data_IF_496579746361
#
_entry.id   IF_496579746361
#
_cell.length_a   1.000
_cell.length_b   1.000
_cell.length_c   1.000
_cell.angle_alpha   90.00
_cell.angle_beta   90.00
_cell.angle_gamma   90.00
#
_symmetry.space_group_name_H-M   'P 1'
#
loop_
_entity.id
_entity.type
_entity.pdbx_description
1 polymer ?
#
# COMPACT_ATOMS: atom_id res chain seq x y z
N UNK A 1 -5.03 54.16 5.54
CA UNK A 1 -5.97 53.48 4.94
C UNK A 1 -5.41 52.27 5.31
N UNK A 2 -6.15 50.76 6.07
CA UNK A 2 -5.62 49.61 6.03
C UNK A 2 -6.24 49.06 4.39
N UNK A 3 -5.47 47.98 4.02
CA UNK A 3 -5.83 47.19 2.90
C UNK A 3 -6.35 45.96 3.59
N UNK A 4 -7.95 45.43 3.44
CA UNK A 4 -8.77 44.51 4.01
C UNK A 4 -7.70 43.49 2.95
N UNK A 5 -7.34 42.15 3.69
CA UNK A 5 -7.02 40.73 2.90
C UNK A 5 -8.46 40.11 3.00
N UNK A 6 -9.03 40.07 1.93
CA UNK A 6 -10.14 39.28 1.85
C UNK A 6 -9.86 37.63 1.48
N UNK A 7 -9.67 36.57 2.81
CA UNK A 7 -9.20 35.52 2.98
C UNK A 7 -10.91 34.70 2.29
N UNK A 8 -10.79 33.92 1.52
CA UNK A 8 -12.00 33.26 0.44
C UNK A 8 -11.49 31.93 1.73
N UNK A 9 -12.68 31.94 2.44
CA UNK A 9 -13.58 30.84 3.18
C UNK A 9 -14.29 29.61 1.99
N UNK A 10 -13.61 29.37 1.10
CA UNK A 10 -14.49 27.89 0.88
C UNK A 10 -14.85 26.93 1.93
N UNK A 11 -16.42 27.18 2.15
CA UNK A 11 -17.25 26.28 3.15
C UNK A 11 -17.05 24.90 2.44
N UNK A 12 -16.39 23.85 2.74
CA UNK A 12 -16.38 22.69 2.71
C UNK A 12 -17.46 21.85 3.41
N UNK A 13 -18.62 21.94 2.93
CA UNK A 13 -20.04 21.39 3.58
C UNK A 13 -19.56 19.56 3.36
N UNK A 14 -19.22 19.04 4.52
CA UNK A 14 -18.98 17.99 5.03
C UNK A 14 -20.18 17.38 5.43
N UNK A 15 -20.92 16.52 5.17
CA UNK A 15 -21.81 15.47 4.78
C UNK A 15 -22.50 15.07 6.12
N UNK A 16 -22.67 15.70 7.19
CA UNK A 16 -22.81 14.82 8.45
C UNK A 16 -23.15 13.28 8.92
N UNK A 17 -23.77 13.05 7.71
CA UNK A 17 -25.00 11.84 7.94
C UNK A 17 -24.59 10.59 8.05
N UNK A 18 -23.13 10.14 7.69
CA UNK A 18 -22.52 8.96 7.60
C UNK A 18 -22.11 8.56 8.91
N UNK A 19 -21.83 8.85 9.95
CA UNK A 19 -21.39 8.33 11.15
C UNK A 19 -22.53 7.48 11.86
N UNK A 20 -22.88 6.59 11.36
CA UNK A 20 -23.78 5.95 12.26
C UNK A 20 -23.29 4.30 11.82
N UNK A 21 -23.35 3.34 12.95
CA UNK A 21 -22.90 1.89 12.95
C UNK A 21 -21.17 1.75 12.27
N UNK A 22 -20.27 1.52 13.17
CA UNK A 22 -18.97 0.68 12.92
C UNK A 22 -18.96 -0.24 12.86
N UNK A 23 -19.83 -0.93 11.76
CA UNK A 23 -19.50 -2.45 11.75
C UNK A 23 -17.84 -2.73 11.35
N UNK A 24 -17.59 -3.65 12.20
CA UNK A 24 -15.95 -3.72 12.31
C UNK A 24 -15.83 -4.51 10.54
N UNK A 25 -15.49 -4.31 9.16
CA UNK A 25 -15.33 -4.28 8.45
C UNK A 25 -14.10 -5.11 8.32
N UNK A 26 -13.85 -6.33 7.66
CA UNK A 26 -12.76 -7.12 7.74
C UNK A 26 -11.90 -6.19 6.71
N UNK A 27 -10.94 -6.03 7.03
CA UNK A 27 -9.75 -5.39 6.26
C UNK A 27 -9.17 -6.77 5.19
N UNK A 28 -9.36 -6.56 4.13
CA UNK A 28 -8.50 -8.10 2.92
C UNK A 28 -7.37 -7.20 2.54
N UNK A 29 -6.22 -7.56 2.84
CA UNK A 29 -4.89 -7.55 2.38
C UNK A 29 -4.53 -8.20 1.40
N UNK A 30 -4.26 -7.94 -0.21
CA UNK A 30 -3.74 -8.24 -1.54
C UNK A 30 -1.92 -8.72 -1.39
N UNK A 31 -1.64 -9.90 -1.03
CA UNK A 31 -0.22 -10.00 -1.46
C UNK A 31 0.41 -11.02 -2.48
N UNK A 32 0.76 -9.89 -3.37
CA UNK A 32 1.26 -10.01 -5.20
C UNK A 32 2.69 -10.50 -4.59
N UNK A 33 3.24 -11.79 -5.44
CA UNK A 33 4.72 -11.83 -5.44
C UNK A 33 4.51 -11.96 -6.56
N UNK A 34 5.84 -10.86 -7.46
CA UNK A 34 5.61 -10.95 -8.93
C UNK A 34 7.06 -11.67 -9.05
N UNK A 35 7.34 -12.91 -9.54
CA UNK A 35 8.41 -13.87 -9.60
C UNK A 35 8.79 -14.90 -10.60
N UNK A 36 9.32 -14.76 -11.91
CA UNK A 36 9.67 -16.25 -12.21
C UNK A 36 9.86 -17.68 -11.73
N UNK A 37 10.78 -17.06 -10.23
CA UNK A 37 11.35 -18.74 -10.19
C UNK A 37 10.77 -19.20 -9.56
N UNK A 38 9.31 -18.32 -8.59
CA UNK A 38 8.23 -18.54 -7.21
C UNK A 38 7.34 -19.00 -8.32
N UNK A 39 6.65 -18.46 -9.88
CA UNK A 39 5.66 -19.24 -9.88
C UNK A 39 5.66 -20.66 -10.95
N UNK A 40 7.22 -20.57 -11.28
CA UNK A 40 7.50 -22.32 -11.33
C UNK A 40 7.56 -23.26 -10.35
N UNK A 41 7.93 -22.79 -9.03
CA UNK A 41 8.18 -23.71 -8.23
C UNK A 41 9.46 -23.71 -7.87
N UNK A 42 10.21 -23.35 -8.86
CA UNK A 42 11.85 -23.55 -8.02
C UNK A 42 12.65 -22.83 -7.09
N UNK A 43 11.74 -21.84 -6.88
CA UNK A 43 12.57 -21.39 -5.22
C UNK A 43 11.08 -20.99 -4.33
N UNK A 44 11.27 -21.13 -3.39
CA UNK A 44 10.30 -20.84 -2.22
C UNK A 44 9.90 -19.32 -2.19
N UNK A 45 8.71 -19.05 -2.30
CA UNK A 45 8.22 -17.60 -2.00
C UNK A 45 8.25 -17.40 -0.57
N UNK A 46 9.76 -16.55 -0.25
CA UNK A 46 9.78 -15.80 1.21
C UNK A 46 9.32 -14.44 1.59
N UNK A 47 9.21 -13.63 0.10
CA UNK A 47 8.59 -12.10 0.02
C UNK A 47 7.32 -12.33 0.65
N UNK A 48 6.01 -13.31 0.42
CA UNK A 48 4.79 -12.84 0.56
C UNK A 48 4.87 -13.12 1.94
N UNK A 49 5.16 -14.16 2.62
CA UNK A 49 5.04 -14.52 3.74
C UNK A 49 5.75 -13.53 4.75
N UNK A 50 6.81 -12.89 4.22
CA UNK A 50 7.58 -11.61 5.05
C UNK A 50 6.28 -10.60 5.11
N UNK A 51 5.26 -10.10 4.10
CA UNK A 51 4.47 -9.34 4.22
C UNK A 51 3.60 -9.55 5.27
N UNK A 52 3.09 -10.84 5.16
CA UNK A 52 1.50 -11.39 6.10
C UNK A 52 2.22 -11.22 7.85
N UNK A 53 3.67 -11.49 7.96
CA UNK A 53 4.48 -11.21 9.32
C UNK A 53 4.04 -10.39 9.55
N UNK A 54 4.43 -9.14 8.80
CA UNK A 54 4.50 -7.87 9.22
C UNK A 54 2.95 -7.33 9.62
N UNK A 55 1.94 -7.71 8.79
CA UNK A 55 1.01 -7.36 8.92
C UNK A 55 -0.13 -8.24 10.48
N UNK A 56 0.87 -9.53 11.20
CA UNK A 56 0.61 -9.76 11.95
C UNK A 56 0.74 -9.32 12.91
N UNK A 57 2.21 -8.38 13.07
CA UNK A 57 2.85 -8.50 14.18
C UNK A 57 2.37 -6.63 14.20
N UNK A 58 1.96 -5.89 13.42
CA UNK A 58 1.25 -4.62 13.49
C UNK A 58 -0.27 -4.38 13.58
N UNK A 59 -0.57 -4.86 12.92
CA UNK A 59 -2.50 -4.57 12.93
C UNK A 59 -3.11 -5.34 13.21
N UNK A 60 -3.97 -4.76 14.28
CA UNK A 60 -5.29 -5.44 15.39
C UNK A 60 -6.36 -4.86 14.85
N UNK A 61 -6.54 -4.76 14.07
CA UNK A 61 -8.08 -4.77 13.64
C UNK A 61 -8.22 -5.91 12.62
N UNK A 62 -9.43 -6.52 12.62
CA UNK A 62 -9.69 -7.79 11.55
C UNK A 62 -9.18 -7.83 10.36
N UNK A 63 -8.31 -8.63 10.13
CA UNK A 63 -7.62 -8.63 8.70
C UNK A 63 -7.81 -9.94 7.83
N UNK A 64 -7.73 -10.22 7.04
CA UNK A 64 -7.54 -11.35 6.02
C UNK A 64 -6.12 -11.20 5.02
N UNK A 65 -5.68 -12.40 4.27
CA UNK A 65 -4.90 -12.04 3.18
C UNK A 65 -5.23 -12.85 2.74
N UNK A 66 -5.26 -12.50 0.81
CA UNK A 66 -5.32 -12.86 -0.40
C UNK A 66 -3.76 -12.90 -1.11
N UNK A 67 -3.45 -14.01 -1.43
CA UNK A 67 -2.21 -14.54 -1.67
C UNK A 67 -2.25 -14.56 -3.28
N UNK A 68 -1.22 -14.00 -3.89
CA UNK A 68 -1.49 -14.59 -5.62
C UNK A 68 0.40 -14.57 -5.99
N UNK A 69 0.74 -15.41 -6.79
CA UNK A 69 1.99 -15.24 -7.43
C UNK A 69 2.19 -15.52 -9.01
N UNK A 70 2.81 -14.50 -9.38
CA UNK A 70 2.30 -14.66 -10.78
C UNK A 70 4.06 -14.71 -11.72
N UNK A 71 4.44 -15.05 -12.72
CA UNK A 71 5.79 -14.51 -13.67
C UNK A 71 6.23 -13.24 -13.85
N UNK A 72 7.15 -12.81 -13.95
CA UNK A 72 7.50 -10.88 -14.26
C UNK A 72 7.23 -10.96 -15.74
N UNK A 73 5.91 -10.68 -15.44
CA UNK A 73 4.84 -10.60 -16.72
C UNK A 73 4.10 -9.12 -16.41
N UNK A 74 4.09 -8.11 -17.50
CA UNK A 74 3.47 -7.14 -17.45
C UNK A 74 1.80 -7.63 -17.23
N UNK A 75 1.16 -8.49 -17.68
CA UNK A 75 -0.53 -8.62 -18.49
C UNK A 75 -0.46 -9.69 -17.09
N UNK A 76 0.23 -10.48 -16.62
CA UNK A 76 0.14 -11.06 -15.85
C UNK A 76 0.04 -10.78 -14.50
N UNK A 77 0.63 -9.49 -14.18
CA UNK A 77 0.89 -8.74 -12.66
C UNK A 77 -0.44 -8.12 -12.97
N UNK A 78 -0.65 -7.70 -14.13
CA UNK A 78 -2.04 -6.19 -14.43
C UNK A 78 -3.54 -6.97 -13.76
N UNK A 79 -3.17 -8.12 -14.50
CA UNK A 79 -4.62 -9.20 -14.52
C UNK A 79 -4.59 -9.71 -12.56
N UNK A 80 -3.88 -9.69 -12.04
CA UNK A 80 -3.74 -10.25 -10.59
C UNK A 80 -4.04 -9.12 -9.89
N UNK A 81 -3.14 -7.66 -10.38
CA UNK A 81 -3.86 -6.40 -9.50
C UNK A 81 -5.47 -5.80 -9.84
N UNK A 82 -5.74 -6.34 -11.19
CA UNK A 82 -7.45 -5.96 -11.18
C UNK A 82 -7.84 -7.13 -10.39
N UNK A 83 -7.85 -8.54 -10.33
CA UNK A 83 -8.53 -9.64 -9.50
C UNK A 83 -8.68 -9.60 -8.27
N UNK A 84 -7.36 -9.19 -7.74
CA UNK A 84 -7.55 -8.99 -5.47
C UNK A 84 -8.65 -7.20 -5.61
N UNK A 85 -7.90 -6.51 -6.58
CA UNK A 85 -8.89 -5.78 -6.45
C UNK A 85 -10.60 -5.51 -6.52
N UNK A 86 -10.64 -6.22 -7.68
CA UNK A 86 -12.17 -5.68 -8.41
C UNK A 86 -12.98 -6.95 -8.10
N UNK A 87 -12.61 -7.91 -7.81
CA UNK A 87 -13.18 -9.20 -7.44
C UNK A 87 -12.99 -9.99 -5.91
N UNK A 88 -11.70 -9.61 -5.54
CA UNK A 88 -12.09 -10.43 -4.04
C UNK A 88 -11.87 -8.58 -3.10
N UNK A 89 -12.10 -7.71 -3.29
CA UNK A 89 -12.16 -6.28 -2.37
C UNK A 89 -11.16 -6.17 -2.00
N UNK A 90 -10.15 -6.73 -2.40
CA UNK A 90 -8.49 -6.43 -1.19
C UNK A 90 -8.61 -4.36 -1.00
N UNK A 91 -8.48 -3.94 -0.33
CA UNK A 91 -8.18 -2.47 0.76
C UNK A 91 -7.10 -2.03 -0.04
N UNK A 92 -6.18 -3.40 0.44
CA UNK A 92 -5.01 -3.11 0.19
C UNK A 92 -3.96 -3.72 -0.25
N UNK A 93 -3.40 -3.68 -1.44
CA UNK A 93 -2.72 -4.97 -1.82
C UNK A 93 -1.23 -4.12 -1.87
N UNK A 94 -0.27 -5.27 -1.35
CA UNK A 94 1.31 -5.12 -1.35
C UNK A 94 1.92 -5.90 -2.53
N UNK A 95 2.45 -5.38 -3.72
CA UNK A 95 3.33 -6.04 -3.97
C UNK A 95 5.10 -6.54 -3.97
N UNK A 96 5.43 -7.67 -4.46
CA UNK A 96 6.74 -7.57 -4.37
C UNK A 96 7.65 -8.24 -5.09
N UNK A 97 8.62 -8.01 -5.62
CA UNK A 97 9.46 -8.17 -7.01
C UNK A 97 9.24 -7.38 -8.05
N UNK A 98 9.96 -6.91 -8.68
CA UNK A 98 10.06 -6.27 -9.96
C UNK A 98 10.43 -5.06 -9.91
N UNK A 99 10.78 -4.50 -8.89
CA UNK A 99 11.06 -2.91 -8.77
C UNK A 99 12.18 -2.69 -9.25
N UNK A 100 13.40 -3.32 -9.63
CA UNK A 100 14.80 -3.01 -10.24
C UNK A 100 14.83 -2.15 -11.60
N UNK A 101 16.05 -1.57 -12.30
CA UNK A 101 15.91 -1.22 -13.12
C UNK A 101 16.36 -2.43 -14.09
N UNK A 102 15.97 -3.70 -14.05
CA UNK A 102 16.15 -4.40 -15.40
C UNK A 102 14.92 -4.41 -16.38
N UNK A 103 15.21 -5.26 -17.55
CA UNK A 103 14.08 -5.10 -18.43
C UNK A 103 13.29 -6.62 -17.81
N UNK A 104 13.41 -6.82 -17.30
CA UNK A 104 12.13 -8.15 -16.43
C UNK A 104 11.13 -7.17 -14.93
N UNK A 105 11.73 -6.44 -14.73
CA UNK A 105 11.38 -5.17 -13.35
C UNK A 105 10.36 -4.63 -13.86
N UNK A 106 9.35 -4.99 -14.08
CA UNK A 106 7.57 -4.08 -14.93
C UNK A 106 6.67 -4.11 -13.46
N UNK A 107 6.86 -4.47 -12.19
CA UNK A 107 6.01 -4.00 -11.24
C UNK A 107 5.40 -2.83 -10.90
N UNK A 108 6.11 -1.60 -11.54
CA UNK A 108 5.64 0.09 -11.08
C UNK A 108 4.75 0.31 -12.66
N UNK A 109 5.18 -0.76 -13.75
CA UNK A 109 4.52 -0.47 -14.70
C UNK A 109 3.33 -1.22 -15.12
N UNK A 110 3.03 -2.15 -14.55
CA UNK A 110 1.84 -2.77 -14.25
C UNK A 110 1.32 -2.40 -13.40
N UNK A 111 1.53 -1.82 -12.58
CA UNK A 111 1.06 -0.86 -11.21
C UNK A 111 0.37 0.22 -12.27
N UNK A 112 0.99 1.06 -12.72
CA UNK A 112 0.32 2.46 -13.27
C UNK A 112 -0.12 2.53 -14.13
N UNK A 113 -0.57 1.01 -14.75
CA UNK A 113 -1.45 0.62 -16.08
C UNK A 113 -2.63 0.36 -14.97
N UNK A 114 -2.67 0.04 -14.53
CA UNK A 114 -4.06 -0.05 -13.68
C UNK A 114 -4.58 0.82 -12.53
N UNK A 115 -3.40 1.33 -12.20
CA UNK A 115 -4.13 2.46 -11.25
C UNK A 115 -4.62 3.92 -11.86
N UNK A 116 -5.41 4.36 -11.29
CA UNK A 116 -6.20 5.93 -10.91
C UNK A 116 -5.65 7.23 -10.92
N UNK A 117 -4.79 7.09 -10.21
CA UNK A 117 -3.96 7.79 -9.10
C UNK A 117 -2.43 7.30 -8.74
N UNK A 118 -1.54 7.90 -8.97
CA UNK A 118 0.46 7.54 -8.04
C UNK A 118 0.35 8.72 -6.91
N UNK A 119 0.49 7.86 -6.11
CA UNK A 119 0.91 8.52 -4.56
C UNK A 119 2.60 8.48 -4.59
N UNK A 120 3.17 9.74 -5.17
CA UNK A 120 4.32 9.63 -5.52
C UNK A 120 5.38 9.61 -3.79
N UNK A 121 4.69 10.45 -2.65
CA UNK A 121 5.36 10.42 -1.31
C UNK A 121 5.62 9.09 -1.01
N UNK A 122 4.97 7.87 -1.66
CA UNK A 122 5.38 6.84 -0.65
C UNK A 122 6.95 6.12 -1.53
N UNK A 123 6.87 6.35 -3.18
CA UNK A 123 8.48 6.09 -3.34
C UNK A 123 9.33 6.63 -3.22
N UNK A 124 8.98 7.66 -2.65
CA UNK A 124 9.74 8.86 -2.31
C UNK A 124 10.48 8.56 -1.31
N UNK A 125 9.78 8.45 -0.08
CA UNK A 125 9.91 8.04 1.09
C UNK A 125 10.71 6.59 1.29
N UNK A 126 10.02 5.17 0.49
CA UNK A 126 10.66 3.92 0.31
C UNK A 126 11.92 3.99 0.04
N UNK A 127 12.33 4.78 -1.01
CA UNK A 127 14.00 4.76 -1.31
C UNK A 127 14.66 5.86 -0.56
N UNK A 128 14.20 6.34 0.36
CA UNK A 128 14.67 7.28 1.30
C UNK A 128 15.38 6.54 2.19
N UNK A 129 14.36 5.73 3.25
CA UNK A 129 14.85 4.68 3.75
C UNK A 129 15.69 3.64 3.34
N UNK A 130 15.38 3.30 2.28
CA UNK A 130 16.29 1.80 1.30
C UNK A 130 17.89 2.44 1.64
N UNK A 131 18.06 3.62 0.85
CA UNK A 131 19.86 4.31 0.84
C UNK A 131 20.33 4.41 2.14
N UNK A 132 19.40 4.47 3.43
CA UNK A 132 20.11 4.10 4.52
C UNK A 132 21.02 3.07 4.82
N UNK A 133 20.05 1.84 3.78
CA UNK A 133 20.69 0.63 4.29
C UNK A 133 22.20 0.46 3.13
N UNK A 134 21.16 0.52 1.68
CA UNK A 134 22.15 0.80 0.31
C UNK A 134 22.28 1.28 -0.56
N UNK A 135 23.36 1.88 -0.64
CA UNK A 135 23.39 2.84 -2.05
C UNK A 135 22.45 2.66 -3.48
N UNK A 136 22.72 1.53 -3.35
CA UNK A 136 22.14 1.15 -4.86
C UNK A 136 20.35 1.01 -4.75
N UNK A 137 19.74 1.49 -3.51
CA UNK A 137 18.37 1.68 -3.41
C UNK A 137 17.81 3.06 -4.28
N UNK A 138 18.45 3.60 -4.77
CA UNK A 138 18.33 4.99 -5.65
C UNK A 138 17.83 4.37 -7.13
N UNK A 139 18.17 2.93 -7.49
CA UNK A 139 17.85 2.36 -8.32
C UNK A 139 16.31 1.84 -8.58
N UNK A 140 16.19 1.76 -7.37
CA UNK A 140 14.46 1.31 -7.10
C UNK A 140 13.38 2.09 -8.26
N UNK A 141 12.49 1.53 -8.46
CA UNK A 141 11.32 2.32 -8.94
C UNK A 141 10.38 2.01 -8.86
N UNK A 142 10.21 1.85 -7.34
CA UNK A 142 9.03 1.46 -6.49
C UNK A 142 8.09 2.97 -6.19
N UNK A 143 6.46 2.65 -6.85
CA UNK A 143 5.67 3.34 -6.74
C UNK A 143 4.45 2.69 -5.63
N UNK A 144 3.51 3.73 -5.63
CA UNK A 144 1.65 3.37 -4.87
C UNK A 144 0.83 4.47 -5.75
N UNK A 145 0.00 3.37 -5.62
CA UNK A 145 -1.63 4.42 -6.72
C UNK A 145 -2.36 3.59 -5.85
N UNK A 146 -3.32 4.25 -6.12
CA UNK A 146 -4.72 4.00 -6.08
C UNK A 146 -5.28 3.80 -7.22
N UNK A 147 -6.12 2.47 -7.03
CA UNK A 147 -7.53 2.24 -8.02
C UNK A 147 -8.61 1.69 -7.77
N UNK A 148 -9.60 2.36 -7.81
CA UNK A 148 -10.81 2.48 -7.11
C UNK A 148 -10.59 3.13 -5.74
N UNK A 149 -11.16 1.97 -4.35
CA UNK A 149 -11.02 2.33 -3.25
C UNK A 149 -9.44 1.65 -2.79
N UNK A 150 -9.21 1.30 -3.48
CA UNK A 150 -7.64 0.47 -3.14
C UNK A 150 -6.73 0.76 -3.25
N UNK A 151 -5.72 1.06 -2.53
CA UNK A 151 -4.39 1.17 -2.20
C UNK A 151 -3.12 0.15 -2.62
N UNK A 152 -2.41 0.29 -3.85
CA UNK A 152 -1.47 -0.35 -4.36
C UNK A 152 -0.04 0.43 -3.98
N UNK A 153 0.87 -0.60 -3.24
CA UNK A 153 2.16 -0.22 -2.88
C UNK A 153 3.04 -1.31 -2.92
N UNK A 154 4.45 -0.89 -4.00
CA UNK A 154 5.38 -1.87 -4.44
C UNK A 154 6.16 -1.92 -3.79
N UNK A 155 7.23 -3.32 -3.14
CA UNK A 155 7.80 -3.37 -2.10
C UNK A 155 8.71 -4.06 -3.41
N UNK A 156 10.40 -3.77 -2.28
CA UNK A 156 11.55 -5.00 -3.50
C UNK A 156 10.88 -6.48 -2.86
N UNK A 157 11.34 -7.18 -3.54
CA UNK A 157 11.85 -8.71 -3.64
C UNK A 157 12.52 -9.01 -2.37
N UNK A 158 13.28 -8.42 -1.79
CA UNK A 158 14.41 -8.95 -0.54
C UNK A 158 13.14 -8.96 0.87
N UNK A 159 12.77 -9.59 1.75
CA UNK A 159 12.17 -9.82 2.94
C UNK A 159 12.80 -9.04 3.89
N UNK A 160 13.60 -9.07 3.99
CA UNK A 160 14.65 -7.96 4.85
C UNK A 160 13.89 -6.53 4.79
N UNK A 161 14.24 -6.13 3.53
CA UNK A 161 14.17 -4.77 3.03
C UNK A 161 12.46 -4.63 3.11
N UNK A 162 11.27 -5.72 2.76
CA UNK A 162 9.84 -5.42 2.75
C UNK A 162 9.83 -4.69 4.38
N UNK A 163 10.29 -5.36 5.11
CA UNK A 163 10.22 -5.10 6.47
C UNK A 163 10.76 -3.38 6.54
N UNK A 164 11.97 -3.00 6.43
CA UNK A 164 12.35 -2.04 6.83
C UNK A 164 11.44 -0.75 6.13
N UNK A 165 11.07 -1.01 5.14
CA UNK A 165 10.44 -0.07 3.83
C UNK A 165 9.02 -0.16 4.52
N UNK A 166 8.17 -1.18 5.14
CA UNK A 166 6.81 -0.97 5.59
C UNK A 166 6.95 -0.53 6.98
N UNK A 167 8.13 -0.48 8.09
CA UNK A 167 7.90 0.10 9.05
C UNK A 167 8.07 1.76 8.66
N UNK A 168 8.55 2.29 7.51
CA UNK A 168 8.54 3.64 7.00
C UNK A 168 7.34 4.46 6.87
N UNK A 169 6.19 3.74 5.74
CA UNK A 169 5.55 3.96 5.30
C UNK A 169 3.69 3.71 5.63
N UNK A 170 4.12 2.68 6.68
CA UNK A 170 2.60 2.04 7.41
C UNK A 170 2.02 2.45 7.76
N UNK A 171 2.61 3.80 8.65
CA UNK A 171 1.92 4.76 9.52
C UNK A 171 0.94 5.50 8.50
N UNK A 172 0.88 5.64 7.13
CA UNK A 172 0.32 6.49 6.42
C UNK A 172 -1.07 5.30 5.92
N UNK A 173 -0.95 4.27 6.10
CA UNK A 173 -1.27 3.55 5.13
C UNK A 173 -3.34 3.20 6.11
N UNK A 174 -2.97 3.15 7.03
CA UNK A 174 -4.31 3.61 7.47
C UNK A 174 -5.36 4.98 7.38
N UNK A 175 -4.83 5.82 7.60
CA UNK A 175 -5.37 6.83 7.47
C UNK A 175 -5.90 7.55 5.67
N UNK A 176 -4.64 6.84 4.79
CA UNK A 176 -5.27 6.45 3.39
C UNK A 176 -6.51 5.62 2.44
N UNK A 177 -6.18 4.52 3.54
CA UNK A 177 -7.41 3.98 3.70
C UNK A 177 -8.80 3.98 3.63
N UNK A 178 -8.86 5.04 5.11
CA UNK A 178 -9.96 5.90 5.57
C UNK A 178 -10.27 7.05 4.18
N UNK A 179 -9.47 7.69 3.72
CA UNK A 179 -9.78 8.64 2.61
C UNK A 179 -10.31 8.00 1.60
N UNK A 180 -10.13 6.58 1.14
CA UNK A 180 -10.75 5.74 0.58
C UNK A 180 -12.20 5.29 0.77
N UNK A 181 -12.82 5.43 1.72
CA UNK A 181 -13.87 4.88 2.03
C UNK A 181 -14.06 3.37 2.51
N UNK A 182 -12.69 3.03 2.79
CA UNK A 182 -12.31 1.44 3.31
C UNK A 182 -12.70 1.05 4.81
N UNK A 183 -12.07 -0.05 5.27
CA UNK A 183 -12.10 -0.25 6.94
C UNK A 183 -11.46 0.33 7.48
N UNK A 184 -11.34 0.14 8.37
CA UNK A 184 -10.93 1.13 9.58
C UNK A 184 -9.86 0.04 10.16
N UNK A 185 -8.64 0.53 9.70
CA UNK A 185 -7.29 0.02 10.05
C UNK A 185 -6.64 0.32 11.32
N UNK A 186 -6.58 -1.16 12.65
CA UNK A 186 -5.57 -0.17 13.84
C UNK A 186 -4.33 -1.05 13.62
N UNK A 187 -3.74 -0.06 14.33
CA UNK A 187 -2.02 -0.90 14.83
C UNK A 187 -1.75 -1.30 15.90
N UNK A 188 -0.80 -1.89 16.33
CA UNK A 188 -0.25 -1.83 17.27
C UNK A 188 0.48 -0.50 17.93
N UNK A 189 0.20 0.44 18.15
CA UNK A 189 1.34 1.04 18.57
C UNK A 189 2.89 1.33 18.86
N UNK A 190 2.87 0.69 19.51
CA UNK A 190 4.56 -0.23 20.27
C UNK A 190 5.33 -0.73 18.95
N UNK A 191 4.60 -0.99 17.94
CA UNK A 191 5.09 -1.57 16.46
C UNK A 191 4.83 -0.69 15.43
N UNK A 192 4.21 0.05 14.99
CA UNK A 192 3.71 1.05 14.22
C UNK A 192 2.53 1.94 14.97
N UNK A 193 3.12 3.27 14.86
CA UNK A 193 2.31 4.75 15.52
C UNK A 193 1.35 5.41 13.81
N UNK A 194 0.10 4.81 13.61
CA UNK A 194 -0.70 5.14 12.31
C UNK A 194 -0.93 6.25 12.59
N UNK A 195 -0.93 7.72 11.54
CA UNK A 195 -1.10 8.76 11.96
C UNK A 195 -2.59 9.09 11.40
N UNK A 196 -3.39 9.30 12.21
CA UNK A 196 -4.98 9.69 11.89
C UNK A 196 -4.63 11.56 12.01
N UNK A 197 -5.42 12.67 11.77
CA UNK A 197 -5.83 14.19 12.19
C UNK A 197 -6.92 13.73 13.03
N UNK A 198 -6.98 14.50 14.26
CA UNK A 198 -8.08 14.64 15.24
C UNK A 198 -9.65 13.97 14.45
N UNK A 199 -10.34 14.98 13.51
CA UNK A 199 -11.31 14.65 12.93
C UNK A 199 -11.45 13.28 12.24
N UNK A 200 -10.54 12.69 12.26
CA UNK A 200 -10.64 10.94 11.61
C UNK A 200 -10.76 9.93 12.26
N UNK A 201 -10.06 10.36 13.52
CA UNK A 201 -10.36 9.43 14.85
C UNK A 201 -11.80 8.54 15.14
N UNK A 202 -12.15 7.43 14.89
CA UNK A 202 -13.55 6.79 15.34
C UNK A 202 -13.17 6.63 17.13
N UNK A 203 -14.10 6.99 17.91
CA UNK A 203 -14.51 6.77 19.17
C UNK A 203 -14.73 4.97 19.32
#
# INVERSE_FOLDING_TARGET
MPIQNSIYRRNFHCNPLRYGMVDSETCIFGVLTASDRASTGVYEDLSGPAIESFLRDTVTSQWEAERIIVEDDQKAIEEALVDLIDNRNCSVVLTTGGTGPSPRDITPEATKAVCDRILPGFGEQMRTVSMQYVPTAMLSRQIAGIRKSSLVINLPGSPRSIREILDSVFSAVPYCVDLLDGPYITTDPDAIDSYRPPHALRE
#
